data_IF_805891008451
#
_entry.id   IF_805891008451
#
_cell.length_a   1.000
_cell.length_b   1.000
_cell.length_c   1.000
_cell.angle_alpha   90.00
_cell.angle_beta   90.00
_cell.angle_gamma   90.00
#
_symmetry.space_group_name_H-M   'P 1'
#
loop_
_entity.id
_entity.type
_entity.pdbx_description
1 polymer ?
#
# COMPACT_ATOMS: atom_id res chain seq x y z
N UNK A 1 -16.30 11.92 8.29
CA UNK A 1 -17.64 10.97 7.89
C UNK A 1 -16.85 9.41 7.28
N UNK A 2 -18.00 8.54 7.65
CA UNK A 2 -17.93 7.15 7.24
C UNK A 2 -18.35 6.74 5.73
N UNK A 3 -17.46 6.56 5.13
CA UNK A 3 -17.87 6.20 3.61
C UNK A 3 -18.66 4.95 4.05
N UNK A 4 -20.01 4.99 3.22
CA UNK A 4 -20.67 4.18 3.35
C UNK A 4 -19.75 2.23 2.72
N UNK A 5 -20.29 0.91 3.81
CA UNK A 5 -19.81 0.00 2.97
C UNK A 5 -20.42 -0.66 1.79
N UNK A 6 -19.83 -1.22 1.59
CA UNK A 6 -19.59 -1.94 -0.29
C UNK A 6 -20.92 -2.40 -0.69
N UNK A 7 -21.73 -2.63 0.62
CA UNK A 7 -23.09 -3.82 0.61
C UNK A 7 -24.16 -2.90 0.84
N UNK A 8 -23.84 -1.31 0.71
CA UNK A 8 -25.15 -0.44 0.82
C UNK A 8 -25.40 -0.01 -0.07
N UNK A 9 -26.64 0.22 -0.20
CA UNK A 9 -28.05 0.74 -1.52
C UNK A 9 -26.91 1.85 -2.06
N UNK A 10 -27.63 2.79 -3.02
CA UNK A 10 -27.90 3.74 -3.82
C UNK A 10 -28.00 5.00 -2.22
N UNK A 11 -29.12 4.82 -1.62
CA UNK A 11 -29.32 5.95 -1.06
C UNK A 11 -28.26 6.12 0.19
N UNK A 12 -27.72 5.10 0.79
CA UNK A 12 -26.83 5.14 1.43
C UNK A 12 -25.37 6.12 1.23
N UNK A 13 -25.40 5.77 -0.27
CA UNK A 13 -24.28 7.12 -0.95
C UNK A 13 -25.19 8.58 -1.33
N UNK A 14 -26.72 8.75 -1.14
CA UNK A 14 -27.04 10.19 -1.22
C UNK A 14 -26.66 10.68 0.37
N UNK A 15 -27.34 9.48 1.20
CA UNK A 15 -26.92 10.39 2.44
C UNK A 15 -25.59 10.71 2.75
N UNK A 16 -24.67 9.92 2.39
CA UNK A 16 -23.34 10.31 2.60
C UNK A 16 -22.67 11.72 2.04
N UNK A 17 -23.52 11.44 0.50
CA UNK A 17 -22.46 12.80 -0.30
C UNK A 17 -23.67 14.27 0.58
N UNK A 18 -25.24 14.21 0.87
CA UNK A 18 -25.51 15.02 1.54
C UNK A 18 -24.68 15.79 2.76
N UNK A 19 -24.39 14.91 3.59
CA UNK A 19 -23.82 14.81 4.98
C UNK A 19 -22.48 15.80 4.54
N UNK A 20 -21.89 15.21 3.97
CA UNK A 20 -20.49 15.89 2.93
C UNK A 20 -20.51 17.16 2.60
N UNK A 21 -21.77 17.68 1.66
CA UNK A 21 -21.96 18.96 1.75
C UNK A 21 -22.68 19.74 2.73
N UNK A 22 -23.36 19.35 3.33
CA UNK A 22 -23.91 20.38 4.62
C UNK A 22 -22.37 20.16 5.91
N UNK A 23 -21.66 19.44 5.97
CA UNK A 23 -20.77 19.27 7.05
C UNK A 23 -19.37 20.13 6.51
N UNK A 24 -18.92 20.06 5.59
CA UNK A 24 -18.07 20.72 4.72
C UNK A 24 -18.26 21.90 4.40
N UNK A 25 -19.02 22.10 3.31
CA UNK A 25 -19.69 23.51 3.19
C UNK A 25 -20.52 24.38 3.30
N UNK A 26 -21.54 23.86 4.37
CA UNK A 26 -22.07 24.34 5.37
C UNK A 26 -23.33 24.98 4.56
N UNK A 27 -23.60 24.13 3.55
CA UNK A 27 -24.86 24.04 2.48
C UNK A 27 -26.23 23.81 3.09
N UNK A 28 -27.30 24.28 2.70
CA UNK A 28 -28.84 23.74 2.86
C UNK A 28 -29.17 22.45 2.59
N UNK A 29 -29.10 21.71 3.72
CA UNK A 29 -30.00 20.34 3.63
C UNK A 29 -30.54 20.09 2.00
N UNK A 30 -31.40 21.02 1.90
CA UNK A 30 -32.10 20.45 0.92
C UNK A 30 -31.56 21.27 -0.49
N UNK A 31 -30.42 21.46 -0.71
CA UNK A 31 -29.27 21.79 -1.83
C UNK A 31 -28.72 20.49 -1.74
N UNK A 32 -28.17 20.14 -0.77
CA UNK A 32 -27.07 18.88 -0.60
C UNK A 32 -28.27 17.52 -0.97
N UNK A 33 -29.67 17.38 -0.68
CA UNK A 33 -30.18 16.40 -1.16
C UNK A 33 -30.61 16.76 -3.03
N UNK A 34 -30.84 17.76 -3.54
CA UNK A 34 -30.76 17.74 -4.27
C UNK A 34 -29.75 16.94 -5.40
N UNK A 35 -28.41 17.86 -4.96
CA UNK A 35 -26.75 17.37 -5.46
C UNK A 35 -26.94 15.91 -5.34
N UNK A 36 -27.36 15.45 -3.95
CA UNK A 36 -26.94 13.88 -4.30
C UNK A 36 -27.81 13.12 -4.64
N UNK A 37 -29.57 13.42 -5.14
CA UNK A 37 -29.92 12.74 -5.91
C UNK A 37 -29.57 12.38 -7.57
N UNK A 38 -28.83 13.40 -7.80
CA UNK A 38 -28.16 13.14 -9.29
C UNK A 38 -27.09 11.95 -9.45
N UNK A 39 -26.50 11.34 -8.30
CA UNK A 39 -26.24 10.20 -8.09
C UNK A 39 -27.75 9.14 -7.99
N UNK A 40 -28.23 8.35 -9.30
CA UNK A 40 -29.65 8.15 -9.63
C UNK A 40 -29.13 6.38 -9.13
N UNK A 41 -28.08 5.65 -10.13
CA UNK A 41 -27.75 4.29 -9.64
C UNK A 41 -26.55 3.57 -9.03
N UNK A 42 -25.68 4.78 -9.05
CA UNK A 42 -24.49 4.36 -8.28
C UNK A 42 -24.14 3.53 -7.16
N UNK A 43 -23.53 2.65 -6.90
CA UNK A 43 -23.40 1.98 -5.96
C UNK A 43 -21.97 2.48 -4.94
N UNK A 44 -21.87 2.20 -3.67
CA UNK A 44 -20.71 2.99 -3.15
C UNK A 44 -19.64 2.58 -3.91
N UNK A 45 -19.81 1.32 -4.39
CA UNK A 45 -18.27 1.08 -5.03
C UNK A 45 -18.27 1.42 -6.57
N UNK A 46 -19.27 1.98 -7.12
CA UNK A 46 -18.97 2.90 -8.02
C UNK A 46 -18.38 4.06 -7.93
N UNK A 47 -18.80 4.66 -6.92
CA UNK A 47 -18.57 5.96 -6.31
C UNK A 47 -16.96 5.75 -5.95
N UNK A 48 -16.19 5.03 -5.25
CA UNK A 48 -15.04 4.54 -4.79
C UNK A 48 -14.56 4.55 -6.30
N UNK A 49 -14.62 3.85 -7.34
CA UNK A 49 -13.95 3.60 -8.20
C UNK A 49 -14.25 4.96 -9.85
N UNK A 50 -14.85 5.88 -9.28
CA UNK A 50 -15.42 7.10 -9.97
C UNK A 50 -14.17 7.84 -10.26
N UNK A 51 -14.24 8.16 -11.57
CA UNK A 51 -12.99 9.29 -12.06
C UNK A 51 -14.01 10.68 -11.57
N UNK A 52 -12.88 11.46 -11.20
CA UNK A 52 -12.72 13.00 -11.24
C UNK A 52 -13.86 13.28 -12.44
N UNK A 53 -13.52 12.84 -14.05
CA UNK A 53 -14.71 13.53 -14.98
C UNK A 53 -16.01 12.75 -14.48
N UNK A 54 -15.90 11.80 -14.14
CA UNK A 54 -17.53 11.10 -13.63
C UNK A 54 -17.84 12.29 -12.64
N UNK A 55 -17.28 12.62 -11.79
CA UNK A 55 -18.09 13.37 -10.77
C UNK A 55 -18.41 14.37 -11.27
N UNK A 56 -17.12 15.74 -12.53
CA UNK A 56 -17.71 16.89 -12.92
C UNK A 56 -19.04 16.38 -13.68
N UNK A 57 -19.08 15.52 -14.83
CA UNK A 57 -20.28 15.09 -15.60
C UNK A 57 -21.44 15.02 -14.44
N UNK A 58 -21.64 14.38 -13.11
CA UNK A 58 -22.72 14.40 -12.42
C UNK A 58 -23.09 14.86 -11.56
N UNK A 59 -22.23 16.12 -10.83
CA UNK A 59 -22.84 16.97 -9.97
C UNK A 59 -22.32 18.48 -10.45
N UNK A 60 -21.78 18.29 -11.76
CA UNK A 60 -20.62 19.39 -12.52
C UNK A 60 -19.61 20.26 -11.99
N UNK A 61 -18.63 20.97 -12.56
CA UNK A 61 -17.37 21.04 -12.78
C UNK A 61 -17.02 21.05 -11.30
N UNK A 62 -17.72 22.46 -10.53
CA UNK A 62 -17.08 23.13 -9.49
C UNK A 62 -17.13 22.01 -8.29
N UNK A 63 -18.52 21.61 -8.19
CA UNK A 63 -19.09 20.09 -6.65
C UNK A 63 -18.42 19.18 -7.52
N UNK A 64 -18.49 18.59 -8.36
CA UNK A 64 -17.63 17.42 -8.67
C UNK A 64 -15.82 17.36 -8.24
N UNK A 65 -15.23 18.19 -8.68
CA UNK A 65 -14.12 18.10 -8.30
C UNK A 65 -14.01 18.14 -6.54
N UNK A 66 -14.54 19.20 -6.10
CA UNK A 66 -14.58 19.06 -4.53
C UNK A 66 -14.86 17.60 -3.94
N UNK A 67 -15.99 17.19 -4.09
CA UNK A 67 -16.83 15.53 -4.15
C UNK A 67 -15.46 14.69 -4.06
N UNK A 68 -14.92 14.48 -5.61
CA UNK A 68 -14.18 13.73 -5.77
C UNK A 68 -12.88 13.45 -4.73
N UNK A 69 -12.18 14.87 -4.54
CA UNK A 69 -11.36 14.89 -3.90
C UNK A 69 -11.79 14.62 -2.28
N UNK A 70 -13.21 15.08 -1.66
CA UNK A 70 -13.33 14.65 -0.25
C UNK A 70 -13.32 13.16 -0.39
N UNK A 71 -14.17 12.12 -0.98
CA UNK A 71 -14.25 11.39 -1.02
C UNK A 71 -13.05 10.33 -1.21
N UNK A 72 -11.74 10.83 -1.67
CA UNK A 72 -10.97 10.20 -1.86
C UNK A 72 -9.87 10.53 -0.61
N UNK A 73 -10.40 11.38 -0.10
CA UNK A 73 -9.67 11.71 1.49
C UNK A 73 -10.27 10.76 2.73
N UNK A 74 -11.31 10.94 2.70
CA UNK A 74 -12.09 9.97 3.55
C UNK A 74 -11.73 8.53 3.37
N UNK A 75 -12.03 8.26 2.10
CA UNK A 75 -11.33 6.58 1.96
C UNK A 75 -10.01 6.06 2.21
N UNK A 76 -9.31 7.37 2.32
CA UNK A 76 -7.66 7.04 2.55
C UNK A 76 -7.93 7.24 4.21
N UNK A 77 -8.52 7.71 5.08
CA UNK A 77 -8.34 7.59 6.21
C UNK A 77 -9.04 6.76 6.78
N UNK A 78 -10.12 6.50 5.93
CA UNK A 78 -10.67 4.55 6.65
C UNK A 78 -9.50 3.80 6.13
N UNK A 79 -8.79 3.79 5.02
CA UNK A 79 -7.78 2.86 5.08
C UNK A 79 -6.59 3.02 6.29
N UNK A 80 -6.46 4.32 6.55
CA UNK A 80 -5.25 4.58 7.63
C UNK A 80 -5.34 3.81 9.22
N UNK A 81 -6.99 4.24 9.21
CA UNK A 81 -7.32 3.77 10.62
C UNK A 81 -8.24 2.04 10.69
N UNK A 82 -8.36 1.68 9.70
CA UNK A 82 -7.87 -0.08 9.45
C UNK A 82 -6.72 -0.59 10.17
N UNK A 83 -7.04 -1.69 10.65
CA UNK A 83 -5.98 -2.97 10.49
C UNK A 83 -5.29 -3.47 9.52
N UNK A 84 -5.51 -3.46 8.47
CA UNK A 84 -4.92 -3.42 7.32
C UNK A 84 -4.08 -2.34 6.79
N UNK A 85 -4.31 -0.98 7.23
CA UNK A 85 -3.72 -0.10 7.32
C UNK A 85 -2.53 -0.33 8.18
N UNK A 86 -2.76 -0.16 9.51
CA UNK A 86 -1.83 -0.28 11.14
C UNK A 86 -0.32 -1.83 10.53
N UNK A 87 -1.16 -2.92 9.91
CA UNK A 87 -0.26 -3.46 9.89
C UNK A 87 0.65 -3.15 8.57
N UNK A 88 0.08 -2.56 7.71
CA UNK A 88 1.45 -1.56 6.86
C UNK A 88 1.69 -0.36 7.15
N UNK A 89 1.48 0.28 8.16
CA UNK A 89 2.17 1.46 8.27
C UNK A 89 2.72 1.25 9.91
N UNK A 90 2.66 0.29 10.19
CA UNK A 90 4.10 -0.20 11.37
C UNK A 90 5.59 -0.70 10.48
N UNK A 91 6.57 0.04 10.65
CA UNK A 91 7.64 0.60 10.54
C UNK A 91 8.04 -1.30 10.59
N UNK A 92 8.06 -1.55 9.46
CA UNK A 92 9.02 -2.68 9.03
C UNK A 92 9.82 -2.78 9.96
N UNK A 93 10.44 -3.39 10.88
CA UNK A 93 11.99 -3.38 11.65
C UNK A 93 12.57 -3.04 11.04
N UNK A 94 13.80 -2.15 11.67
CA UNK A 94 14.98 -1.73 10.93
C UNK A 94 15.41 -2.94 9.90
N UNK A 95 15.59 -4.37 9.81
CA UNK A 95 16.00 -5.36 9.21
C UNK A 95 15.25 -5.28 8.03
N UNK A 96 13.66 -4.77 7.34
CA UNK A 96 12.94 -4.71 6.86
C UNK A 96 13.09 -3.45 5.76
N UNK A 97 13.55 -2.66 6.36
CA UNK A 97 13.79 -1.21 6.04
C UNK A 97 15.22 -1.21 5.18
N UNK A 98 16.37 -2.03 6.09
CA UNK A 98 17.33 -2.49 5.23
C UNK A 98 17.65 -3.01 4.02
N UNK A 99 16.88 -4.65 4.14
CA UNK A 99 16.32 -5.05 3.02
C UNK A 99 15.80 -4.61 1.69
N UNK A 100 14.53 -3.19 1.90
CA UNK A 100 13.97 -2.56 1.41
C UNK A 100 15.07 -1.38 0.68
N UNK A 101 15.82 -0.68 0.80
CA UNK A 101 16.80 0.49 0.74
C UNK A 101 17.72 -0.49 -0.13
N UNK A 102 18.50 -2.25 0.42
CA UNK A 102 19.30 -2.59 -0.62
C UNK A 102 18.27 -2.94 -1.96
N UNK A 103 17.03 -3.53 -1.89
CA UNK A 103 16.21 -3.89 -2.98
C UNK A 103 16.33 -2.90 -3.82
N UNK A 104 15.76 -1.24 -3.07
CA UNK A 104 15.68 0.22 -4.01
C UNK A 104 17.29 0.55 -4.35
N UNK A 105 18.38 -0.31 -3.88
CA UNK A 105 19.56 0.09 -4.42
C UNK A 105 19.80 -0.33 -5.51
N UNK A 106 19.54 -1.28 -5.45
CA UNK A 106 20.27 -2.51 -6.48
C UNK A 106 19.30 -2.53 -7.67
N UNK A 107 17.78 -1.84 -7.66
CA UNK A 107 16.46 -2.28 -8.83
C UNK A 107 16.24 -0.71 -8.44
N UNK A 108 16.15 0.56 -8.13
CA UNK A 108 15.88 1.59 -8.62
C UNK A 108 14.29 1.52 -7.91
N UNK A 109 13.93 3.05 -7.97
CA UNK A 109 12.76 3.68 -7.53
C UNK A 109 11.53 2.82 -7.72
N UNK A 110 11.14 2.36 -8.80
CA UNK A 110 9.78 2.60 -10.00
C UNK A 110 8.56 1.12 -9.67
N UNK A 111 9.39 0.13 -9.57
CA UNK A 111 8.95 -1.17 -9.47
C UNK A 111 8.12 -1.70 -8.58
N UNK A 112 8.05 -1.66 -6.76
CA UNK A 112 7.83 -1.91 -5.71
C UNK A 112 6.51 -1.05 -5.59
N UNK A 113 6.11 -0.01 -6.03
CA UNK A 113 5.61 0.64 -5.29
C UNK A 113 4.44 0.78 -6.88
N UNK A 114 4.04 0.34 -8.00
CA UNK A 114 3.07 -0.11 -8.95
C UNK A 114 1.83 -1.14 -8.57
N UNK A 115 3.00 -1.99 -7.97
CA UNK A 115 1.66 -2.98 -7.85
C UNK A 115 0.66 -3.17 -6.79
N UNK A 116 0.28 -2.35 -6.40
CA UNK A 116 -0.35 -2.27 -5.47
C UNK A 116 -1.98 -1.13 -6.10
N UNK A 117 -1.53 0.04 -6.83
CA UNK A 117 -2.68 0.51 -7.12
C UNK A 117 -3.62 0.27 -8.64
N UNK A 118 -3.27 -1.12 -9.28
CA UNK A 118 -4.23 -1.17 -10.09
C UNK A 118 -4.96 -2.70 -9.99
N UNK A 119 -5.71 -2.70 -9.58
CA UNK A 119 -6.88 -3.95 -9.62
C UNK A 119 -7.06 -4.60 -10.71
N UNK A 120 -6.99 -3.91 -12.08
CA UNK A 120 -7.34 -4.65 -13.27
C UNK A 120 -5.88 -4.73 -13.98
N UNK A 121 -4.52 -4.60 -13.90
CA UNK A 121 -3.54 -4.83 -14.66
C UNK A 121 -3.49 -6.38 -15.31
N UNK A 122 -3.64 -6.83 -16.42
CA UNK A 122 -3.30 -8.32 -16.56
C UNK A 122 -1.71 -8.75 -16.35
N UNK A 123 -0.86 -7.87 -15.96
CA UNK A 123 0.56 -7.84 -15.70
C UNK A 123 0.68 -8.23 -14.50
N UNK A 124 0.05 -8.12 -13.50
CA UNK A 124 0.34 -8.44 -12.10
C UNK A 124 0.80 -9.52 -11.76
N UNK A 125 0.64 -10.45 -12.18
CA UNK A 125 1.17 -12.06 -12.54
C UNK A 125 2.43 -11.93 -12.84
N UNK A 126 2.60 -11.68 -13.25
CA UNK A 126 4.42 -11.60 -14.38
C UNK A 126 4.86 -10.36 -13.14
N UNK A 127 4.61 -9.49 -12.80
CA UNK A 127 5.58 -8.85 -12.10
C UNK A 127 5.76 -8.67 -10.50
N UNK A 128 4.78 -9.86 -10.05
CA UNK A 128 4.63 -10.76 -8.59
C UNK A 128 6.06 -11.58 -8.71
N UNK A 129 5.73 -12.41 -9.62
CA UNK A 129 6.77 -13.32 -10.28
C UNK A 129 7.95 -13.29 -10.35
N UNK A 130 8.28 -12.53 -11.12
CA UNK A 130 9.88 -11.92 -11.75
C UNK A 130 9.98 -10.78 -10.42
N UNK A 131 9.66 -10.11 -9.61
CA UNK A 131 10.26 -9.72 -8.18
C UNK A 131 10.34 -10.73 -7.16
N UNK A 132 9.22 -11.86 -6.84
CA UNK A 132 9.30 -13.22 -6.16
C UNK A 132 10.53 -13.23 -6.54
N UNK A 133 10.97 -13.55 -8.39
CA UNK A 133 12.79 -14.43 -8.27
C UNK A 133 13.54 -13.88 -8.14
N UNK A 134 13.71 -12.40 -8.13
CA UNK A 134 15.01 -11.50 -7.99
C UNK A 134 14.80 -11.34 -6.30
N UNK A 135 13.72 -11.34 -5.58
CA UNK A 135 14.19 -11.50 -4.21
C UNK A 135 14.58 -12.69 -3.67
N UNK A 136 13.99 -13.86 -4.15
CA UNK A 136 14.92 -15.86 -3.62
C UNK A 136 16.21 -15.84 -3.91
N UNK A 137 16.61 -15.09 -5.52
CA UNK A 137 18.01 -15.12 -5.72
C UNK A 137 18.91 -14.43 -4.54
N UNK A 138 18.15 -12.91 -4.62
CA UNK A 138 18.98 -12.54 -3.45
C UNK A 138 19.27 -12.80 -1.88
N UNK A 139 18.10 -13.65 -1.43
CA UNK A 139 18.21 -14.34 0.09
C UNK A 139 19.20 -15.79 -0.14
N UNK A 140 19.26 -16.07 -1.41
CA UNK A 140 20.03 -17.79 -1.90
C UNK A 140 21.65 -16.89 -1.80
N UNK A 141 21.93 -15.84 -2.86
CA UNK A 141 23.24 -15.32 -2.74
C UNK A 141 23.59 -14.96 -1.42
N UNK A 142 22.88 -14.46 -0.41
CA UNK A 142 23.27 -13.68 1.38
C UNK A 142 23.44 -15.14 1.98
N UNK A 143 22.89 -15.82 1.68
CA UNK A 143 23.19 -17.18 2.55
C UNK A 143 24.39 -18.01 2.13
N UNK A 144 24.35 -18.23 0.69
CA UNK A 144 25.96 -18.21 0.28
C UNK A 144 27.10 -17.64 1.10
N UNK A 145 26.71 -16.49 0.83
CA UNK A 145 27.84 -15.32 1.47
C UNK A 145 28.42 -15.87 2.96
N UNK A 146 27.19 -16.30 3.82
CA UNK A 146 26.56 -15.97 5.10
C UNK A 146 27.89 -17.66 5.67
N UNK A 147 27.46 -18.97 4.80
CA UNK A 147 28.08 -19.71 4.88
C UNK A 147 29.49 -19.87 4.42
N UNK A 148 29.64 -18.82 3.60
CA UNK A 148 31.32 -18.81 3.31
C UNK A 148 32.16 -18.45 4.67
N UNK A 149 31.35 -17.24 5.24
CA UNK A 149 32.21 -16.44 5.94
C UNK A 149 32.12 -17.56 7.46
N UNK A 150 30.93 -18.64 7.44
CA UNK A 150 31.26 -19.22 8.60
C UNK A 150 32.29 -20.22 8.52
N UNK A 151 32.28 -21.01 7.09
CA UNK A 151 33.40 -21.97 6.80
C UNK A 151 34.98 -21.44 7.02
N UNK A 152 35.05 -19.95 6.87
CA UNK A 152 36.54 -19.11 7.10
C UNK A 152 37.01 -18.92 8.26
N UNK A 153 35.98 -19.18 9.55
CA UNK A 153 35.84 -18.32 10.96
C UNK A 153 35.91 -20.25 11.31
N UNK A 154 35.75 -21.00 11.08
CA UNK A 154 35.71 -22.40 11.53
C UNK A 154 37.05 -22.96 11.21
N UNK A 155 38.24 -22.61 10.38
CA UNK A 155 39.23 -22.94 9.88
C UNK A 155 40.03 -22.24 10.44
N UNK A 156 39.97 -20.56 10.60
CA UNK A 156 40.46 -19.87 11.82
C UNK A 156 40.84 -20.49 12.97
N UNK A 157 39.67 -20.23 13.63
CA UNK A 157 39.63 -21.66 14.91
C UNK A 157 40.69 -22.68 15.27
N UNK A 158 40.56 -23.76 13.95
CA UNK A 158 41.34 -24.88 14.01
C UNK A 158 42.60 -24.39 13.97
N UNK A 159 42.98 -23.40 12.95
CA UNK A 159 44.52 -23.29 12.98
C UNK A 159 45.24 -22.81 14.14
N UNK A 160 44.04 -21.79 14.94
CA UNK A 160 44.49 -21.32 16.27
C UNK A 160 44.75 -22.30 17.31
N UNK A 161 43.84 -23.21 17.24
CA UNK A 161 44.11 -24.17 18.25
C UNK A 161 45.35 -25.33 17.92
N UNK A 162 45.28 -25.64 16.45
CA UNK A 162 46.44 -26.33 16.47
C UNK A 162 47.85 -25.79 16.83
N UNK A 163 48.09 -24.72 16.84
CA UNK A 163 49.09 -23.53 17.09
C UNK A 163 49.22 -23.69 18.64
N UNK A 164 48.04 -23.43 19.05
CA UNK A 164 48.25 -23.51 20.91
C UNK A 164 48.88 -24.78 21.40
N UNK A 165 48.02 -25.76 20.57
CA UNK A 165 48.71 -27.53 21.23
C UNK A 165 49.76 -27.85 20.56
N UNK A 166 50.81 -27.18 19.72
CA UNK A 166 52.07 -27.16 19.33
C UNK A 166 53.16 -26.65 20.33
N UNK A 167 52.61 -25.15 20.75
CA UNK A 167 53.49 -24.74 21.78
C UNK A 167 53.32 -24.99 23.48
N UNK A 168 52.35 -26.06 23.55
CA UNK A 168 52.47 -26.49 24.96
C UNK A 168 53.03 -27.69 25.32
N UNK A 169 53.63 -28.64 23.91
CA UNK A 169 54.29 -29.97 24.05
C UNK A 169 55.53 -29.36 23.58
N UNK A 170 56.26 -28.02 23.39
CA UNK A 170 57.98 -27.88 23.27
C UNK A 170 58.30 -27.20 24.99
#
# INVERSE_FOLDING_TARGET
MTFPPASAGPNAVRDYISDILVAKHDTTADFAKEVASRWQLGRPNDLRHASTGTFERVFGKDIGHFLYRTVQEDIREQWYNSTAGAFNSYPASADCIASLRYAGAAFGPPMVFCGIQDPYSQWRFPRLFLGGIVSFLAVLAFLVASIDRRMEKQKAETEDKKKGEVKQKE
#
